data_IF_651887143043
#
_entry.id   IF_651887143043
#
_cell.length_a   1.000
_cell.length_b   1.000
_cell.length_c   1.000
_cell.angle_alpha   90.00
_cell.angle_beta   90.00
_cell.angle_gamma   90.00
#
_symmetry.space_group_name_H-M   'P 1'
#
loop_
_entity.id
_entity.type
_entity.pdbx_description
1 polymer ?
#
# COMPACT_ATOMS: atom_id res chain seq x y z
N UNK A 1 13.13 -11.04 26.60
CA UNK A 1 12.55 -11.39 26.02
C UNK A 1 12.27 -10.87 25.10
N UNK A 2 12.74 -11.44 24.07
CA UNK A 2 11.81 -11.54 22.87
C UNK A 2 10.68 -11.31 23.09
N UNK A 3 9.82 -10.43 23.11
CA UNK A 3 8.77 -11.04 22.85
C UNK A 3 8.00 -10.59 21.83
N UNK A 4 8.88 -10.74 20.20
CA UNK A 4 8.41 -10.68 18.98
C UNK A 4 8.06 -9.42 18.20
N UNK A 5 8.47 -8.44 19.21
CA UNK A 5 8.25 -7.30 18.92
C UNK A 5 8.98 -6.89 17.60
N UNK A 6 8.72 -6.46 16.63
CA UNK A 6 9.69 -6.19 15.61
C UNK A 6 10.15 -4.74 15.58
N UNK A 7 11.44 -4.10 15.44
CA UNK A 7 12.03 -3.05 15.29
C UNK A 7 11.38 -2.63 14.32
N UNK A 8 11.40 -0.97 13.97
CA UNK A 8 11.49 -0.23 12.80
C UNK A 8 11.55 -0.81 11.22
N UNK A 9 12.94 -0.50 11.57
CA UNK A 9 13.73 -1.27 10.35
C UNK A 9 13.21 -2.67 9.54
N UNK A 10 12.92 -4.03 11.04
CA UNK A 10 12.25 -4.74 10.46
C UNK A 10 11.45 -4.55 9.84
N UNK A 11 10.54 -4.02 10.31
CA UNK A 11 8.95 -3.50 10.09
C UNK A 11 9.39 -3.47 8.47
N UNK A 12 9.54 -2.20 8.24
CA UNK A 12 10.21 -1.69 6.69
C UNK A 12 10.59 -2.52 5.48
N UNK A 13 11.74 -3.87 6.39
CA UNK A 13 12.12 -4.41 5.51
C UNK A 13 11.20 -5.12 4.68
N UNK A 14 10.66 -5.87 5.54
CA UNK A 14 9.61 -7.09 6.12
C UNK A 14 8.53 -6.04 4.40
N UNK A 15 8.20 -4.93 4.97
CA UNK A 15 7.25 -4.68 3.86
C UNK A 15 7.92 -4.83 2.31
N UNK A 16 8.56 -4.03 2.66
CA UNK A 16 9.27 -3.76 1.48
C UNK A 16 9.30 -5.31 0.26
N UNK A 17 9.78 -6.60 1.78
CA UNK A 17 10.01 -7.97 0.77
C UNK A 17 8.54 -8.51 0.26
N UNK A 18 7.80 -8.21 1.20
CA UNK A 18 6.29 -8.85 1.21
C UNK A 18 6.09 -8.00 -0.39
N UNK A 19 6.23 -6.77 -0.43
CA UNK A 19 5.81 -5.26 -1.22
C UNK A 19 6.76 -6.05 -2.70
N UNK A 20 7.42 -6.27 -2.51
CA UNK A 20 8.33 -6.61 -3.98
C UNK A 20 7.93 -7.98 -4.57
N UNK A 21 7.78 -9.06 -3.60
CA UNK A 21 7.15 -10.22 -3.96
C UNK A 21 5.59 -10.27 -4.68
N UNK A 22 5.07 -9.15 -3.80
CA UNK A 22 3.60 -9.00 -4.70
C UNK A 22 3.31 -8.46 -6.18
N UNK A 23 4.51 -7.37 -6.19
CA UNK A 23 4.69 -6.62 -7.62
C UNK A 23 4.94 -7.48 -8.05
N UNK A 24 6.36 -8.59 -8.11
CA UNK A 24 6.36 -10.04 -8.75
C UNK A 24 5.31 -10.45 -9.39
N UNK A 25 4.43 -11.02 -8.42
CA UNK A 25 3.29 -12.21 -8.84
C UNK A 25 2.44 -11.14 -9.76
N UNK A 26 2.59 -10.24 -9.66
CA UNK A 26 1.24 -9.47 -10.38
C UNK A 26 1.97 -9.44 -11.91
N UNK A 27 3.27 -9.29 -12.30
CA UNK A 27 3.71 -9.27 -13.14
C UNK A 27 3.56 -10.70 -13.89
N UNK A 28 4.40 -11.54 -13.39
CA UNK A 28 4.30 -13.23 -13.63
C UNK A 28 2.80 -13.36 -13.98
N UNK A 29 1.99 -13.15 -13.61
CA UNK A 29 0.09 -13.37 -13.75
C UNK A 29 -0.50 -12.39 -14.87
N UNK A 30 0.34 -11.48 -15.09
CA UNK A 30 -0.28 -10.97 -16.24
C UNK A 30 -0.44 -9.43 -16.15
N UNK A 31 -0.69 -8.99 -15.29
CA UNK A 31 -1.07 -7.66 -15.24
C UNK A 31 0.30 -6.51 -14.90
N UNK A 32 0.22 -6.28 -15.92
CA UNK A 32 1.65 -5.65 -16.59
C UNK A 32 0.72 -4.64 -17.28
N UNK A 33 1.36 -2.84 -17.30
CA UNK A 33 0.75 -2.42 -18.06
C UNK A 33 1.41 -2.27 -19.25
N UNK A 34 1.39 -0.88 -20.48
CA UNK A 34 1.86 -1.19 -21.78
C UNK A 34 3.07 -0.06 -21.83
N UNK A 35 3.94 -0.83 -22.40
CA UNK A 35 5.58 -0.27 -22.24
C UNK A 35 6.41 -1.18 -22.37
N UNK A 36 7.57 -0.98 -22.92
CA UNK A 36 8.58 -1.74 -22.74
C UNK A 36 9.06 -2.13 -21.43
N UNK A 37 9.08 -1.87 -20.33
CA UNK A 37 9.34 -2.18 -19.04
C UNK A 37 7.90 -2.75 -18.27
N UNK A 38 8.41 -3.65 -17.92
CA UNK A 38 7.16 -4.34 -16.97
C UNK A 38 7.51 -3.77 -15.40
N UNK A 39 6.00 -3.13 -15.40
CA UNK A 39 5.49 -2.25 -14.58
C UNK A 39 4.18 -3.21 -14.10
N UNK A 40 4.19 -3.03 -13.15
CA UNK A 40 2.47 -4.04 -12.31
C UNK A 40 1.30 -3.01 -12.87
N UNK A 41 0.21 -3.76 -13.55
CA UNK A 41 -0.81 -3.25 -13.69
C UNK A 41 -1.97 -3.52 -12.05
N UNK A 42 -1.81 -2.45 -11.55
CA UNK A 42 -2.68 -2.50 -10.04
C UNK A 42 -3.86 -1.77 -10.09
N UNK A 43 -4.11 -1.40 -10.76
CA UNK A 43 -5.84 -0.81 -11.34
C UNK A 43 -6.49 -2.02 -11.97
N UNK A 44 -5.95 -2.97 -12.88
CA UNK A 44 -6.45 -4.17 -13.65
C UNK A 44 -6.32 -5.39 -12.43
N UNK A 45 -5.36 -5.21 -11.38
CA UNK A 45 -5.31 -6.03 -10.63
C UNK A 45 -6.54 -6.27 -9.36
N UNK A 46 -6.57 -4.97 -8.91
CA UNK A 46 -7.44 -4.65 -8.18
C UNK A 46 -9.19 -4.92 -8.43
N UNK A 47 -9.14 -4.37 -9.84
CA UNK A 47 -10.90 -4.73 -10.48
C UNK A 47 -10.92 -6.08 -10.70
N UNK A 48 -10.05 -6.86 -10.63
CA UNK A 48 -10.42 -8.68 -10.77
C UNK A 48 -11.01 -8.86 -9.47
N UNK A 49 -10.59 -7.86 -8.13
CA UNK A 49 -11.09 -8.15 -6.54
C UNK A 49 -12.73 -7.53 -6.30
N UNK A 50 -12.29 -6.73 -7.41
CA UNK A 50 -13.55 -5.97 -6.97
C UNK A 50 -15.11 -6.35 -5.93
N UNK A 51 -15.51 -6.11 -4.79
CA UNK A 51 -16.32 -6.32 -4.01
C UNK A 51 -15.91 -7.40 -3.19
N UNK A 52 -14.63 -7.95 -3.35
CA UNK A 52 -14.10 -9.02 -2.61
C UNK A 52 -13.62 -8.96 -0.75
N UNK A 53 -12.82 -7.69 -1.30
CA UNK A 53 -12.54 -7.10 0.49
C UNK A 53 -13.91 -7.51 1.69
N UNK A 54 -15.18 -7.18 1.30
CA UNK A 54 -15.95 -6.85 2.08
C UNK A 54 -16.74 -8.28 2.33
N UNK A 55 -15.44 -9.34 2.05
CA UNK A 55 -16.23 -10.30 2.09
C UNK A 55 -14.83 -11.63 2.59
N UNK A 56 -13.97 -10.87 2.74
CA UNK A 56 -12.72 -11.48 3.58
C UNK A 56 -13.32 -11.50 5.03
N UNK A 57 -13.11 -12.56 5.48
CA UNK A 57 -13.22 -12.48 7.14
C UNK A 57 -11.98 -13.09 8.09
N UNK A 58 -11.28 -11.38 7.72
CA UNK A 58 -9.83 -11.98 8.93
C UNK A 58 -10.50 -10.28 9.58
N UNK A 59 -10.24 -10.48 10.49
CA UNK A 59 -10.17 -9.16 11.69
C UNK A 59 -9.13 -8.42 11.66
N UNK A 60 -8.06 -9.09 11.52
CA UNK A 60 -6.77 -8.06 10.89
C UNK A 60 -6.55 -7.47 9.82
N UNK A 61 -7.12 -8.24 8.63
CA UNK A 61 -7.37 -7.36 7.20
C UNK A 61 -8.89 -6.18 7.33
N UNK A 62 -9.40 -6.46 7.79
CA UNK A 62 -10.55 -5.52 8.26
C UNK A 62 -9.91 -4.25 8.67
N UNK A 63 -9.54 -4.87 10.25
CA UNK A 63 -8.96 -2.99 10.94
C UNK A 63 -7.87 -2.61 10.12
N UNK A 64 -7.03 -3.46 9.36
CA UNK A 64 -5.72 -2.47 8.29
C UNK A 64 -6.60 -1.62 7.07
N UNK A 65 -7.80 -2.59 6.67
CA UNK A 65 -8.55 -1.34 5.37
C UNK A 65 -8.58 -0.51 6.39
N UNK A 66 -9.60 -0.52 7.66
CA UNK A 66 -9.99 0.71 7.59
C UNK A 66 -9.55 1.68 8.75
N UNK A 67 -8.14 1.07 9.23
CA UNK A 67 -7.01 2.08 9.80
C UNK A 67 -6.69 3.22 8.01
N UNK A 68 -5.78 2.57 7.14
CA UNK A 68 -5.48 3.37 6.06
C UNK A 68 -7.17 4.02 5.53
N UNK A 69 -8.30 3.99 5.41
CA UNK A 69 -8.90 4.88 5.18
C UNK A 69 -9.28 5.95 5.97
N UNK A 70 -9.72 5.25 6.85
CA UNK A 70 -9.48 6.58 8.09
C UNK A 70 -8.10 7.49 8.34
N UNK A 71 -7.00 7.01 8.11
CA UNK A 71 -5.83 7.71 8.73
C UNK A 71 -4.96 7.86 6.97
N UNK A 72 -5.29 8.12 5.72
CA UNK A 72 -4.76 8.29 4.72
C UNK A 72 -3.04 8.34 4.91
N UNK A 73 -2.65 7.49 4.48
CA UNK A 73 -1.31 8.44 3.87
C UNK A 73 -1.22 9.61 3.05
N UNK A 74 -0.44 10.61 2.96
CA UNK A 74 -0.10 11.59 2.15
C UNK A 74 0.39 11.29 0.98
N UNK A 75 0.42 12.00 -0.15
CA UNK A 75 0.99 11.77 -1.27
C UNK A 75 2.36 12.96 -1.05
N UNK A 76 3.28 12.55 -1.69
CA UNK A 76 4.76 13.62 -2.13
C UNK A 76 3.88 14.65 -3.58
N UNK A 77 4.05 16.00 -3.40
CA UNK A 77 3.56 16.29 -5.04
C UNK A 77 4.67 17.64 -5.04
N UNK A 78 4.55 18.42 -6.15
CA UNK A 78 5.64 19.35 -6.54
C UNK A 78 4.87 20.63 -6.81
N UNK A 79 5.04 21.87 -6.06
CA UNK A 79 4.06 22.81 -6.20
C UNK A 79 5.05 24.23 -5.86
N UNK A 80 4.97 24.50 -7.25
CA UNK A 80 6.13 25.58 -7.56
C UNK A 80 7.52 25.56 -7.47
N UNK A 81 7.74 24.12 -7.90
CA UNK A 81 9.27 23.71 -8.00
C UNK A 81 9.76 23.08 -6.50
N UNK A 82 8.71 23.20 -5.33
CA UNK A 82 9.22 22.55 -3.92
C UNK A 82 7.94 21.60 -3.85
N UNK A 83 8.61 20.77 -3.40
CA UNK A 83 8.07 19.70 -2.59
C UNK A 83 7.21 19.73 -1.13
N UNK A 84 5.76 19.54 -1.36
CA UNK A 84 4.80 19.36 -0.52
C UNK A 84 3.77 17.94 -0.40
N UNK A 85 2.98 17.85 0.42
CA UNK A 85 1.87 16.84 0.68
C UNK A 85 0.52 17.30 0.28
N UNK A 86 -0.24 15.96 -0.41
CA UNK A 86 -1.59 16.35 -0.76
C UNK A 86 -2.22 15.48 0.28
N UNK A 87 -2.93 15.63 0.83
CA UNK A 87 -3.96 14.59 1.04
C UNK A 87 -4.93 13.35 -0.12
N UNK A 88 -4.99 12.15 0.56
CA UNK A 88 -5.40 11.56 -0.21
C UNK A 88 -7.09 11.21 -0.12
N UNK A 89 -7.68 10.95 -0.73
CA UNK A 89 -9.06 11.07 -0.81
C UNK A 89 -9.58 9.51 -1.49
N UNK A 90 -10.60 9.05 -1.51
CA UNK A 90 -11.25 8.34 -2.56
C UNK A 90 -11.87 9.13 -3.48
N UNK A 91 -11.72 8.33 -4.58
CA UNK A 91 -12.17 9.20 -6.05
C UNK A 91 -13.67 8.83 -6.35
N UNK A 92 -14.55 9.68 -6.96
CA UNK A 92 -15.93 9.39 -6.93
C UNK A 92 -15.39 8.13 -7.91
N UNK A 93 -16.24 6.70 -7.65
CA UNK A 93 -16.60 5.64 -8.34
C UNK A 93 -15.49 5.19 -8.00
N UNK A 94 -14.92 5.25 -7.56
CA UNK A 94 -13.81 4.17 -7.17
C UNK A 94 -13.47 3.25 -6.13
N UNK A 95 -13.64 1.79 -6.62
CA UNK A 95 -13.88 1.05 -5.59
C UNK A 95 -12.93 0.86 -4.56
N UNK A 96 -13.49 -0.02 -3.72
CA UNK A 96 -12.95 -0.19 -2.01
C UNK A 96 -11.42 -0.26 -2.44
N UNK A 97 -11.53 -1.49 -3.16
CA UNK A 97 -10.03 -2.45 -3.71
C UNK A 97 -9.30 -1.31 -4.04
N UNK A 98 -9.48 -1.06 -5.10
CA UNK A 98 -8.60 0.40 -6.01
C UNK A 98 -7.88 1.29 -4.81
N UNK A 99 -9.07 1.95 -4.31
CA UNK A 99 -8.58 2.79 -3.32
C UNK A 99 -7.40 2.45 -2.06
N UNK A 100 -7.60 1.47 -1.48
CA UNK A 100 -6.94 0.44 -0.70
C UNK A 100 -5.43 0.21 -1.00
N UNK A 101 -5.77 -0.33 -2.04
CA UNK A 101 -4.48 -0.45 -3.21
C UNK A 101 -3.38 0.48 -3.22
N UNK A 102 -4.12 1.72 -3.58
CA UNK A 102 -3.37 2.76 -3.78
C UNK A 102 -2.86 3.72 -2.32
N UNK A 103 -3.76 2.93 -1.64
CA UNK A 103 -3.01 4.00 -0.06
C UNK A 103 -2.03 2.90 0.18
N UNK A 104 -1.68 1.72 -0.38
CA UNK A 104 -0.55 0.76 0.22
C UNK A 104 0.44 1.43 -0.77
N UNK A 105 0.24 1.45 -1.83
CA UNK A 105 0.96 2.22 -3.02
C UNK A 105 1.64 3.30 -2.84
N UNK A 106 0.83 4.38 -1.85
CA UNK A 106 1.51 5.38 -1.23
C UNK A 106 2.15 5.39 -0.14
N UNK A 107 2.43 4.20 0.71
CA UNK A 107 2.62 4.47 1.78
C UNK A 107 4.65 3.64 1.56
N UNK A 108 4.22 2.94 0.13
CA UNK A 108 5.68 2.39 -0.59
C UNK A 108 6.11 3.72 -0.68
N UNK A 109 5.99 4.57 -1.91
CA UNK A 109 6.22 5.44 -1.95
C UNK A 109 6.89 6.19 -1.40
N UNK A 110 6.33 6.97 -0.47
CA UNK A 110 6.78 7.34 0.56
C UNK A 110 7.92 6.93 1.23
N UNK A 111 8.26 5.42 1.78
CA UNK A 111 9.24 4.87 2.10
C UNK A 111 10.48 5.11 1.34
N UNK A 112 10.29 4.50 0.03
CA UNK A 112 11.14 4.35 -0.97
C UNK A 112 11.71 5.91 -1.49
N UNK A 113 11.00 7.02 -1.82
CA UNK A 113 11.82 7.80 -1.91
C UNK A 113 11.63 9.11 -0.92
N UNK A 114 11.92 8.58 0.63
CA UNK A 114 12.38 8.97 1.69
C UNK A 114 11.87 10.18 1.91
N UNK A 115 12.69 11.26 2.83
CA UNK A 115 12.01 11.93 3.04
C UNK A 115 11.92 12.58 4.46
N UNK A 116 12.06 13.52 5.16
CA UNK A 116 11.49 13.31 6.65
C UNK A 116 10.26 12.73 7.17
N UNK A 117 9.37 12.97 6.40
CA UNK A 117 8.11 11.99 6.86
C UNK A 117 7.87 10.38 6.80
N UNK A 118 8.87 9.93 5.50
CA UNK A 118 8.50 8.57 5.50
C UNK A 118 9.64 8.06 6.54
N UNK A 119 10.51 8.96 7.58
CA UNK A 119 10.80 8.37 8.80
C UNK A 119 9.85 8.53 9.75
N UNK A 120 9.00 9.02 9.83
CA UNK A 120 7.47 9.57 10.62
C UNK A 120 6.36 8.45 10.43
N UNK A 121 6.33 7.33 9.12
CA UNK A 121 5.63 6.90 9.08
C UNK A 121 5.03 6.05 10.62
N UNK A 122 3.81 6.27 10.90
CA UNK A 122 3.38 5.55 12.10
C UNK A 122 4.09 3.89 12.00
N UNK A 123 4.15 3.38 12.88
CA UNK A 123 4.01 1.89 12.59
C UNK A 123 2.96 1.43 12.28
N UNK A 124 1.81 1.81 13.06
CA UNK A 124 0.28 1.24 12.96
C UNK A 124 -0.05 1.48 11.46
N UNK A 125 0.50 2.44 10.26
CA UNK A 125 0.55 2.54 9.27
C UNK A 125 0.80 1.36 8.31
N UNK A 126 2.52 1.32 8.91
CA UNK A 126 3.18 0.27 7.94
C UNK A 126 2.74 -1.37 8.30
N UNK A 127 2.39 -1.74 9.33
CA UNK A 127 1.39 -2.98 9.71
C UNK A 127 0.12 -3.27 8.97
N UNK A 128 -0.36 -1.99 9.20
CA UNK A 128 -1.96 -1.71 8.32
C UNK A 128 -1.93 -2.42 6.93
N UNK A 129 -0.71 -1.59 6.47
CA UNK A 129 -0.25 -1.69 5.01
C UNK A 129 -0.11 -3.36 4.69
N UNK A 130 0.96 -4.16 5.59
CA UNK A 130 1.37 -5.11 5.36
C UNK A 130 0.76 -6.13 5.57
N UNK A 131 -0.88 -5.90 6.29
CA UNK A 131 -1.58 -6.81 6.37
C UNK A 131 -2.70 -7.17 5.08
N UNK A 132 -2.65 -5.70 4.69
CA UNK A 132 -3.94 -5.33 3.14
C UNK A 132 -3.17 -6.35 2.36
N UNK A 133 -1.80 -6.87 2.40
CA UNK A 133 -1.25 -7.72 1.28
C UNK A 133 -0.93 -8.75 1.53
N UNK A 134 -1.36 -9.18 2.98
CA UNK A 134 -1.05 -10.95 3.34
C UNK A 134 -2.34 -11.79 2.47
N UNK A 135 -3.73 -11.42 2.57
CA UNK A 135 -4.31 -11.81 2.21
C UNK A 135 -4.78 -12.85 0.80
N UNK A 136 -3.80 -11.68 -0.30
CA UNK A 136 -3.84 -12.12 -1.21
C UNK A 136 -2.69 -12.45 -2.17
N UNK A 137 -1.82 -12.83 -0.91
CA UNK A 137 -0.17 -13.68 -1.46
C UNK A 137 -0.23 -14.56 -1.01
#
# INVERSE_FOLDING_TARGET
MGNGELTDKEIVFEFFSLFSRFEYALKRGGFLRKGKRAKPDWEAYADTLRGLFSKVNDEAFKRACAYLKEIPPEKQIVIQYKMDWEKTTQKSGESEERYVLRLVRTVRNNLFHGGTRTLSVPLETMTATEDCLKPAV
#
